data_IF_354952489889
#
_entry.id   IF_354952489889
#
_cell.length_a   1.000
_cell.length_b   1.000
_cell.length_c   1.000
_cell.angle_alpha   90.00
_cell.angle_beta   90.00
_cell.angle_gamma   90.00
#
_symmetry.space_group_name_H-M   'P 1'
#
loop_
_entity.id
_entity.type
_entity.pdbx_description
1 polymer ?
#
# COMPACT_ATOMS: atom_id res chain seq x y z
N UNK A 1 11.72 -16.77 25.78
CA UNK A 1 12.00 -17.34 24.46
C UNK A 1 13.02 -16.64 23.83
N UNK A 2 13.86 -17.21 23.33
CA UNK A 2 15.40 -16.71 22.27
C UNK A 2 14.77 -17.00 20.80
N UNK A 3 14.30 -16.18 20.06
CA UNK A 3 14.55 -16.42 18.54
C UNK A 3 15.83 -16.08 17.98
N UNK A 4 15.99 -17.27 17.06
CA UNK A 4 17.48 -17.47 16.32
C UNK A 4 17.13 -17.31 14.77
N UNK A 5 15.92 -17.15 14.49
CA UNK A 5 15.96 -16.50 13.18
C UNK A 5 15.09 -15.01 13.06
N UNK A 6 16.81 -14.33 12.39
CA UNK A 6 16.37 -12.80 12.27
C UNK A 6 15.39 -12.49 11.09
N UNK A 7 14.86 -11.05 11.45
CA UNK A 7 14.11 -10.33 10.72
C UNK A 7 15.08 -9.32 9.56
N UNK A 8 15.11 -9.23 8.37
CA UNK A 8 15.27 -8.03 7.71
C UNK A 8 14.35 -7.44 7.18
N UNK A 9 14.37 -5.99 7.45
CA UNK A 9 13.66 -5.04 7.49
C UNK A 9 14.37 -3.80 5.93
N UNK A 10 13.63 -3.96 4.90
CA UNK A 10 13.84 -3.76 3.54
C UNK A 10 13.23 -2.20 3.68
N UNK A 11 14.15 -1.24 3.14
CA UNK A 11 13.90 0.42 2.75
C UNK A 11 13.49 0.88 4.43
N UNK A 12 14.52 1.07 5.10
CA UNK A 12 13.98 1.39 6.83
C UNK A 12 13.82 3.10 7.06
N UNK A 13 13.20 4.01 5.89
CA UNK A 13 13.34 5.23 6.47
C UNK A 13 11.58 5.63 6.75
N UNK A 14 10.82 5.02 6.31
CA UNK A 14 9.41 5.19 7.23
C UNK A 14 9.14 4.73 8.36
N UNK A 15 8.36 5.34 9.12
CA UNK A 15 7.93 5.05 10.56
C UNK A 15 7.18 3.72 10.37
N UNK A 16 6.68 3.27 9.96
CA UNK A 16 6.40 1.81 9.54
C UNK A 16 7.70 0.78 9.79
N UNK A 17 8.57 1.01 9.57
CA UNK A 17 10.19 0.56 9.95
C UNK A 17 10.50 0.18 10.80
N UNK A 18 10.38 2.07 11.55
CA UNK A 18 10.35 1.96 13.16
C UNK A 18 9.61 1.17 13.93
N UNK A 19 8.20 1.12 13.55
CA UNK A 19 7.15 0.01 13.85
C UNK A 19 7.92 -1.71 14.04
N UNK A 20 8.36 -2.12 13.16
CA UNK A 20 8.63 -3.61 12.92
C UNK A 20 9.88 -3.45 13.57
N UNK A 21 10.91 -2.62 13.40
CA UNK A 21 12.27 -3.20 13.95
C UNK A 21 11.87 -3.03 15.40
N UNK A 22 10.81 -1.97 16.43
CA UNK A 22 11.28 -1.57 17.53
C UNK A 22 10.19 -3.34 18.34
N UNK A 23 8.98 -3.31 17.56
CA UNK A 23 8.00 -4.11 17.47
C UNK A 23 8.38 -6.00 17.58
N UNK A 24 9.14 -5.94 16.79
CA UNK A 24 10.46 -7.18 17.15
C UNK A 24 11.25 -7.05 17.85
N UNK A 25 12.30 -6.35 17.47
CA UNK A 25 13.38 -6.59 18.41
C UNK A 25 12.76 -6.80 20.68
N UNK A 26 12.00 -5.92 21.17
CA UNK A 26 11.17 -6.12 22.27
C UNK A 26 10.66 -7.62 22.54
N UNK A 27 10.76 -7.89 21.27
CA UNK A 27 9.94 -9.49 22.00
C UNK A 27 11.08 -10.22 21.64
N UNK A 28 12.60 -10.14 21.47
CA UNK A 28 13.56 -10.94 21.44
C UNK A 28 14.24 -11.69 20.24
N UNK A 29 13.27 -11.00 19.20
CA UNK A 29 13.40 -11.29 17.57
C UNK A 29 14.83 -10.61 17.09
N UNK A 30 16.03 -11.17 16.80
CA UNK A 30 16.96 -10.14 15.86
C UNK A 30 16.83 -9.29 14.80
N UNK A 31 17.12 -8.58 14.35
CA UNK A 31 16.86 -7.58 13.23
C UNK A 31 17.98 -7.02 12.76
N UNK A 32 17.84 -6.90 11.36
CA UNK A 32 18.31 -6.55 10.57
C UNK A 32 18.08 -5.09 9.93
N UNK A 33 18.27 -3.93 10.11
CA UNK A 33 17.48 -2.97 9.49
C UNK A 33 18.19 -2.61 8.04
N UNK A 34 17.74 -2.57 6.85
CA UNK A 34 18.82 -2.44 5.20
C UNK A 34 18.20 -0.92 4.98
N UNK A 35 18.59 -0.47 4.19
CA UNK A 35 18.25 0.95 3.61
C UNK A 35 19.58 1.20 2.35
N UNK A 36 19.41 2.30 1.27
CA UNK A 36 20.41 2.58 0.53
C UNK A 36 21.26 3.93 1.58
N UNK A 37 20.27 4.95 2.53
CA UNK A 37 20.60 5.90 3.54
C UNK A 37 20.78 5.30 4.88
N UNK A 38 22.16 5.39 5.04
CA UNK A 38 22.74 5.27 6.74
C UNK A 38 22.08 6.10 8.07
N UNK A 39 21.27 7.40 7.36
CA UNK A 39 20.08 8.08 7.81
C UNK A 39 18.98 7.86 7.88
N UNK A 40 18.79 6.41 7.10
CA UNK A 40 17.10 6.15 7.45
C UNK A 40 16.49 6.03 8.89
N UNK A 41 15.33 6.01 9.28
CA UNK A 41 14.64 6.49 10.21
C UNK A 41 14.91 5.20 11.17
N UNK A 42 14.88 4.05 10.62
CA UNK A 42 14.98 3.15 11.83
C UNK A 42 15.95 2.53 11.92
N UNK A 43 17.29 2.75 10.71
CA UNK A 43 18.83 2.26 11.18
C UNK A 43 19.05 3.22 12.51
N UNK A 44 18.34 4.60 12.91
CA UNK A 44 18.93 5.17 13.98
C UNK A 44 18.35 4.28 15.15
N UNK A 45 17.78 3.64 14.99
CA UNK A 45 17.28 2.90 16.25
C UNK A 45 18.47 1.81 16.90
N UNK A 46 18.26 1.86 18.09
CA UNK A 46 19.39 0.98 19.07
C UNK A 46 19.29 -0.50 18.76
N UNK A 47 18.07 -0.78 18.15
CA UNK A 47 17.86 -2.34 18.40
C UNK A 47 18.93 -3.27 17.35
N UNK A 48 18.79 -2.42 15.65
CA UNK A 48 18.76 -3.45 14.75
C UNK A 48 20.54 -3.54 14.59
N UNK A 49 20.98 -4.65 13.95
CA UNK A 49 21.64 -4.39 13.20
C UNK A 49 21.43 -3.38 12.22
N UNK A 50 22.96 -3.30 11.06
CA UNK A 50 22.49 -2.09 10.23
C UNK A 50 23.39 -2.39 8.72
N UNK A 51 22.60 -2.61 7.51
CA UNK A 51 23.16 -3.47 6.27
C UNK A 51 22.68 -2.04 5.30
N UNK A 52 23.40 -1.66 4.64
CA UNK A 52 23.30 -0.73 3.50
C UNK A 52 23.48 -1.61 1.84
N UNK A 53 21.99 -1.17 1.60
CA UNK A 53 21.56 -1.80 0.25
C UNK A 53 21.42 -0.86 -1.10
N UNK A 54 21.51 -1.03 -2.12
CA UNK A 54 21.07 -0.53 -3.10
C UNK A 54 20.29 0.26 -3.06
N UNK A 55 19.46 1.38 -4.31
CA UNK A 55 17.87 2.08 -3.71
C UNK A 55 17.59 1.14 -4.82
N UNK A 56 16.42 -0.02 -4.74
CA UNK A 56 15.86 -0.78 -5.43
C UNK A 56 15.31 -0.23 -6.42
N UNK A 57 14.75 1.33 -6.12
CA UNK A 57 13.94 1.86 -7.39
C UNK A 57 15.33 2.09 -8.78
N UNK A 58 16.32 2.88 -7.99
CA UNK A 58 17.44 3.08 -9.15
C UNK A 58 18.29 2.03 -9.24
N UNK A 59 18.50 1.14 -9.02
CA UNK A 59 19.58 0.37 -8.62
C UNK A 59 19.35 -1.08 -8.46
N UNK A 60 17.85 -1.42 -9.21
CA UNK A 60 17.57 -2.80 -9.24
C UNK A 60 17.90 -3.70 -8.90
N UNK A 61 18.78 -4.29 -10.33
CA UNK A 61 19.77 -5.65 -10.53
C UNK A 61 20.68 -5.56 -9.29
N UNK A 62 21.11 -4.59 -9.10
CA UNK A 62 22.66 -4.59 -7.77
C UNK A 62 22.16 -4.86 -6.46
N UNK A 63 20.80 -4.17 -6.17
CA UNK A 63 19.44 -4.14 -4.91
C UNK A 63 19.88 -5.76 -4.66
N UNK A 64 19.52 -6.55 -5.78
CA UNK A 64 19.27 -7.51 -5.50
C UNK A 64 19.95 -8.95 -5.45
N UNK A 65 21.47 -8.48 -6.10
CA UNK A 65 22.20 -9.27 -5.97
C UNK A 65 22.92 -9.12 -4.38
N UNK A 66 23.00 -7.74 -4.04
CA UNK A 66 23.77 -7.63 -2.59
C UNK A 66 22.26 -7.93 -1.46
N UNK A 67 21.05 -8.08 -1.70
CA UNK A 67 20.12 -9.01 -1.01
C UNK A 67 20.50 -10.61 -0.83
N UNK A 68 20.45 -10.91 -2.12
CA UNK A 68 20.85 -12.44 -2.21
C UNK A 68 22.73 -12.70 -1.32
N UNK A 69 23.25 -11.70 -1.55
CA UNK A 69 24.41 -11.81 -0.72
C UNK A 69 24.49 -11.80 0.95
N UNK A 70 23.57 -10.77 1.60
CA UNK A 70 23.04 -10.75 2.61
C UNK A 70 22.42 -12.01 3.24
N UNK A 71 21.74 -12.47 1.94
CA UNK A 71 20.80 -13.72 2.76
C UNK A 71 22.20 -15.37 2.85
N UNK A 72 22.80 -15.44 1.84
CA UNK A 72 23.95 -16.14 1.84
C UNK A 72 24.57 -16.44 3.29
N UNK A 73 25.16 -14.64 3.69
CA UNK A 73 26.24 -14.62 5.04
C UNK A 73 25.26 -14.82 6.13
N UNK A 74 24.06 -14.25 6.13
CA UNK A 74 23.06 -14.66 7.34
C UNK A 74 22.62 -16.40 7.68
N UNK A 75 22.62 -16.98 6.45
CA UNK A 75 22.58 -18.29 6.52
C UNK A 75 21.84 -18.99 6.83
N UNK A 76 20.59 -18.35 8.03
CA UNK A 76 19.86 -19.03 8.60
C UNK A 76 18.23 -18.90 8.05
N UNK A 77 17.90 -18.25 6.78
CA UNK A 77 16.83 -17.87 6.35
C UNK A 77 16.09 -17.07 6.93
N UNK A 78 16.47 -15.56 7.28
CA UNK A 78 15.84 -14.84 8.12
C UNK A 78 14.45 -14.44 7.22
N UNK A 79 13.65 -13.68 8.24
CA UNK A 79 12.39 -13.44 7.75
C UNK A 79 12.49 -11.77 6.65
N UNK A 80 12.06 -12.30 5.50
CA UNK A 80 12.40 -10.82 4.72
C UNK A 80 10.90 -9.93 5.29
N UNK A 81 10.96 -8.41 5.10
CA UNK A 81 10.06 -7.96 5.17
C UNK A 81 10.18 -6.58 4.45
N UNK A 82 9.23 -5.94 3.66
CA UNK A 82 9.58 -5.01 2.42
C UNK A 82 8.38 -3.60 3.69
N UNK A 83 9.02 -2.91 3.28
CA UNK A 83 8.17 -1.58 3.43
C UNK A 83 7.34 -0.86 2.39
N UNK A 84 8.00 -1.09 1.60
CA UNK A 84 7.69 0.17 0.09
C UNK A 84 7.82 -0.48 -0.57
N UNK A 85 6.74 -0.47 -1.67
CA UNK A 85 6.63 -1.47 -2.53
C UNK A 85 7.60 -1.62 -4.24
N UNK A 86 8.71 -0.57 -4.25
CA UNK A 86 9.68 -0.50 -4.97
C UNK A 86 10.51 -2.44 -4.36
N UNK A 87 11.36 -2.31 -3.19
CA UNK A 87 11.51 -3.68 -3.03
C UNK A 87 11.25 -5.26 -3.53
N UNK A 88 9.62 -4.53 -4.00
CA UNK A 88 8.67 -6.34 -3.97
C UNK A 88 9.23 -6.18 -5.59
N UNK A 89 8.33 -4.95 -6.34
CA UNK A 89 8.81 -4.88 -7.47
C UNK A 89 10.59 -5.10 -8.06
N UNK A 90 10.97 -5.18 -7.64
CA UNK A 90 12.71 -5.04 -7.57
C UNK A 90 13.06 -6.53 -7.61
N UNK A 91 12.33 -7.33 -6.74
CA UNK A 91 13.13 -8.71 -6.45
C UNK A 91 12.08 -9.52 -7.37
N UNK A 92 11.00 -9.22 -7.97
CA UNK A 92 9.76 -10.31 -8.95
C UNK A 92 10.68 -10.44 -10.27
N UNK A 93 11.77 -10.53 -10.18
CA UNK A 93 12.87 -10.85 -12.04
C UNK A 93 13.21 -11.68 -11.41
N UNK A 94 13.37 -12.20 -9.77
CA UNK A 94 14.63 -12.91 -9.35
C UNK A 94 13.89 -13.77 -7.83
N UNK A 95 12.52 -13.91 -7.93
CA UNK A 95 11.83 -13.80 -6.66
C UNK A 95 12.11 -15.32 -6.19
N UNK A 96 12.25 -16.49 -6.94
CA UNK A 96 12.45 -17.79 -6.41
C UNK A 96 14.06 -17.60 -5.89
N UNK A 97 15.32 -17.18 -6.26
CA UNK A 97 16.44 -17.26 -5.54
C UNK A 97 16.11 -16.47 -4.33
N UNK A 98 15.30 -15.05 -4.43
CA UNK A 98 15.44 -14.90 -2.82
C UNK A 98 14.48 -15.50 -2.12
N UNK A 99 13.43 -16.16 -2.46
CA UNK A 99 12.65 -17.02 -1.47
C UNK A 99 13.23 -18.64 -1.18
N UNK A 100 14.23 -18.76 -1.78
CA UNK A 100 15.32 -19.85 -1.41
C UNK A 100 15.77 -19.79 0.02
N UNK A 101 16.52 -18.33 -0.49
CA UNK A 101 17.77 -17.38 0.73
C UNK A 101 16.58 -17.34 2.49
N UNK A 102 14.99 -16.87 1.93
CA UNK A 102 14.74 -15.90 3.00
C UNK A 102 13.10 -16.60 2.96
N UNK A 103 12.39 -16.29 4.05
CA UNK A 103 11.36 -16.40 4.47
C UNK A 103 10.45 -15.44 4.25
N UNK A 104 9.34 -15.31 2.72
CA UNK A 104 8.91 -14.21 2.65
C UNK A 104 7.48 -14.00 3.06
N UNK A 105 7.46 -13.29 3.84
CA UNK A 105 5.60 -13.39 3.94
C UNK A 105 4.66 -12.68 3.23
N UNK A 106 4.65 -12.80 2.31
CA UNK A 106 3.86 -11.93 1.18
C UNK A 106 3.33 -12.55 0.09
N UNK A 107 2.69 -12.75 -0.39
CA UNK A 107 2.14 -13.56 -1.91
C UNK A 107 3.11 -13.16 -3.11
N UNK A 108 3.16 -14.70 -4.02
CA UNK A 108 4.04 -14.43 -5.77
C UNK A 108 3.64 -12.97 -6.41
N UNK A 109 4.50 -12.42 -7.03
CA UNK A 109 4.50 -11.27 -7.71
C UNK A 109 3.23 -11.52 -8.65
N UNK A 110 2.87 -12.32 -9.13
CA UNK A 110 1.64 -12.57 -9.89
C UNK A 110 0.07 -12.27 -8.57
N UNK A 111 0.54 -12.22 -7.92
CA UNK A 111 -0.49 -11.89 -7.13
C UNK A 111 -0.36 -10.14 -6.24
N UNK A 112 1.06 -9.85 -6.16
CA UNK A 112 1.10 -9.06 -5.85
C UNK A 112 1.23 -7.37 -6.65
N UNK A 113 1.48 -7.83 -7.85
CA UNK A 113 1.15 -6.82 -9.05
C UNK A 113 -0.02 -6.24 -9.01
N UNK A 114 -1.76 -7.28 -8.56
CA UNK A 114 -2.43 -7.24 -8.77
C UNK A 114 -3.08 -6.27 -8.14
N UNK A 115 -2.28 -6.52 -6.33
CA UNK A 115 -2.08 -5.45 -5.00
C UNK A 115 -1.63 -3.87 -5.28
N UNK A 116 -1.01 -4.23 -5.69
CA UNK A 116 -0.27 -2.81 -6.29
C UNK A 116 -0.81 -1.65 -7.50
N UNK A 117 -1.32 -2.66 -8.38
CA UNK A 117 -2.20 -1.84 -9.35
C UNK A 117 -3.92 -1.40 -8.73
N UNK A 118 -3.60 -0.29 -8.66
CA UNK A 118 -5.19 0.08 -8.21
C UNK A 118 -6.46 -0.19 -8.92
N UNK A 119 -6.12 -0.24 -10.02
CA UNK A 119 -7.23 -1.06 -10.98
C UNK A 119 -7.43 -2.54 -10.75
N UNK A 120 -6.88 -3.21 -10.78
CA UNK A 120 -6.36 -4.49 -10.44
C UNK A 120 -7.53 -5.30 -8.65
N UNK A 121 -7.09 -3.56 -8.03
CA UNK A 121 -7.32 -3.93 -6.48
C UNK A 121 -9.01 -3.78 -6.94
N UNK A 122 -9.62 -2.35 -7.59
CA UNK A 122 -10.98 -2.12 -7.79
C UNK A 122 -11.51 -3.16 -8.23
N UNK A 123 -11.56 -3.68 -9.43
CA UNK A 123 -11.61 -4.95 -10.59
C UNK A 123 -11.94 -6.22 -9.39
N UNK A 124 -11.25 -6.76 -8.37
CA UNK A 124 -11.71 -7.59 -7.65
C UNK A 124 -12.61 -7.21 -6.73
N UNK A 125 -12.62 -6.05 -6.09
CA UNK A 125 -13.34 -5.73 -5.40
C UNK A 125 -15.12 -5.44 -5.57
N UNK A 126 -15.49 -4.94 -6.89
CA UNK A 126 -16.45 -5.36 -7.44
C UNK A 126 -16.82 -6.26 -8.34
N UNK A 127 -15.81 -7.33 -8.37
CA UNK A 127 -16.26 -9.00 -8.69
C UNK A 127 -17.32 -9.71 -7.58
N UNK A 128 -16.78 -9.01 -6.27
CA UNK A 128 -17.26 -9.99 -5.17
C UNK A 128 -18.61 -8.75 -3.99
N UNK A 129 -18.98 -7.81 -5.08
CA UNK A 129 -20.04 -6.82 -4.63
C UNK A 129 -19.18 -5.85 -3.31
N UNK A 130 -17.64 -5.81 -2.99
CA UNK A 130 -17.14 -4.96 -2.11
C UNK A 130 -16.86 -3.70 -2.49
N UNK A 131 -18.12 -2.58 -1.70
CA UNK A 131 -18.41 -1.86 -2.18
C UNK A 131 -16.74 -0.42 -3.04
N UNK A 132 -17.07 0.15 -4.05
CA UNK A 132 -15.95 0.95 -4.18
C UNK A 132 -16.21 2.18 -5.10
N UNK A 133 -15.34 3.25 -4.62
CA UNK A 133 -16.33 4.76 -5.13
C UNK A 133 -16.63 4.94 -7.02
N UNK A 134 -17.30 5.25 -7.25
CA UNK A 134 -17.80 5.35 -8.55
C UNK A 134 -16.19 6.31 -9.44
N UNK A 135 -16.08 5.51 -10.78
CA UNK A 135 -14.96 5.32 -10.92
C UNK A 135 -15.12 5.83 -12.58
N UNK A 136 -14.37 6.74 -13.40
CA UNK A 136 -14.52 6.44 -14.79
C UNK A 136 -12.68 7.24 -15.55
N UNK A 137 -12.52 6.30 -16.34
CA UNK A 137 -11.15 6.22 -17.15
C UNK A 137 -11.50 6.91 -18.75
N UNK A 138 -11.86 8.33 -18.70
CA UNK A 138 -12.09 8.70 -19.84
C UNK A 138 -10.76 8.87 -20.66
N UNK A 139 -10.50 8.08 -21.73
CA UNK A 139 -9.54 8.67 -22.76
C UNK A 139 -9.36 10.52 -22.84
N UNK A 140 -8.21 10.58 -23.30
CA UNK A 140 -7.42 12.59 -23.38
C UNK A 140 -8.84 13.47 -24.10
N UNK A 141 -9.36 12.80 -24.89
CA UNK A 141 -10.44 13.58 -26.31
C UNK A 141 -12.01 13.23 -25.58
N UNK A 142 -11.73 12.40 -24.72
CA UNK A 142 -13.58 12.39 -23.91
C UNK A 142 -13.97 13.59 -23.53
N UNK A 143 -15.41 13.19 -23.18
CA UNK A 143 -15.95 14.59 -22.15
C UNK A 143 -15.80 13.77 -21.22
N UNK A 144 -15.26 14.18 -19.96
CA UNK A 144 -14.99 13.39 -19.01
C UNK A 144 -16.70 14.24 -18.13
N UNK A 145 -17.45 15.08 -18.38
CA UNK A 145 -18.72 15.57 -17.44
C UNK A 145 -19.32 14.86 -17.77
N UNK A 146 -19.63 14.35 -19.46
CA UNK A 146 -20.56 13.28 -20.05
C UNK A 146 -20.13 11.81 -18.99
N UNK A 147 -18.85 11.30 -19.03
CA UNK A 147 -19.06 10.07 -18.58
C UNK A 147 -18.88 9.95 -17.09
N UNK A 148 -18.60 11.12 -16.37
CA UNK A 148 -19.20 11.16 -15.03
C UNK A 148 -20.55 11.04 -14.30
N UNK A 149 -21.35 11.74 -15.36
CA UNK A 149 -22.99 11.63 -15.38
C UNK A 149 -23.53 10.45 -16.09
N UNK A 150 -23.06 9.88 -17.18
CA UNK A 150 -23.24 8.79 -17.48
C UNK A 150 -23.21 7.62 -16.25
N UNK A 151 -22.08 7.53 -15.64
CA UNK A 151 -21.64 7.01 -14.38
C UNK A 151 -22.33 6.68 -13.21
N UNK A 152 -23.22 8.01 -13.23
CA UNK A 152 -24.23 8.54 -12.13
C UNK A 152 -23.06 8.53 -10.74
N UNK A 153 -21.61 9.11 -10.67
CA UNK A 153 -21.30 9.89 -10.03
C UNK A 153 -21.51 11.04 -9.40
N UNK A 154 -21.30 11.02 -8.50
CA UNK A 154 -21.34 12.54 -7.73
C UNK A 154 -20.26 13.54 -7.29
N UNK A 155 -20.32 14.75 -7.50
CA UNK A 155 -19.46 15.62 -7.21
C UNK A 155 -19.50 15.36 -5.36
N UNK A 156 -18.18 16.11 -4.97
CA UNK A 156 -16.91 16.00 -5.77
C UNK A 156 -16.26 15.42 -6.30
N UNK A 157 -15.36 15.46 -7.42
CA UNK A 157 -14.61 14.39 -7.85
C UNK A 157 -12.74 14.30 -7.63
N UNK A 158 -11.95 13.34 -7.81
CA UNK A 158 -10.65 13.35 -8.06
C UNK A 158 -10.07 13.17 -8.89
N UNK A 159 -9.19 13.65 -9.68
CA UNK A 159 -8.49 13.78 -10.95
C UNK A 159 -7.34 12.69 -10.30
N UNK A 160 -7.26 11.27 -10.46
CA UNK A 160 -5.86 10.49 -10.01
C UNK A 160 -5.08 10.17 -11.55
N UNK A 161 -3.99 10.69 -11.37
CA UNK A 161 -3.09 10.34 -12.82
C UNK A 161 -2.55 8.86 -12.68
N UNK A 162 -2.15 8.30 -13.87
CA UNK A 162 -1.60 6.57 -13.54
C UNK A 162 -0.49 7.05 -13.42
N UNK A 163 0.29 7.97 -13.82
CA UNK A 163 1.54 8.11 -13.80
C UNK A 163 1.87 9.93 -12.65
N UNK A 164 1.80 9.39 -11.40
CA UNK A 164 1.84 10.11 -10.39
C UNK A 164 3.28 11.58 -10.58
N UNK A 165 4.78 10.93 -10.80
CA UNK A 165 5.67 12.16 -10.24
C UNK A 165 5.46 13.37 -11.09
N UNK A 166 5.16 12.68 -12.54
CA UNK A 166 5.16 14.34 -13.40
C UNK A 166 3.85 15.01 -13.20
N UNK A 167 2.91 14.77 -13.09
CA UNK A 167 1.70 15.06 -12.59
C UNK A 167 2.13 16.19 -11.48
N UNK A 168 2.21 15.61 -10.44
CA UNK A 168 3.20 16.38 -9.18
C UNK A 168 4.28 17.43 -9.77
N UNK A 169 4.81 17.10 -10.60
CA UNK A 169 5.77 18.22 -11.20
C UNK A 169 4.90 19.14 -11.72
N UNK A 170 4.49 18.83 -12.82
CA UNK A 170 3.50 19.92 -13.25
C UNK A 170 2.53 20.54 -12.74
N UNK A 171 1.70 20.28 -11.80
CA UNK A 171 0.02 20.70 -10.81
C UNK A 171 0.86 20.71 -9.27
N UNK A 172 1.93 20.41 -8.93
CA UNK A 172 2.37 21.17 -7.34
C UNK A 172 1.44 19.69 -6.34
N UNK A 173 0.73 18.94 -7.07
CA UNK A 173 -0.11 17.95 -6.01
C UNK A 173 -0.45 16.81 -6.79
N UNK A 174 -0.51 15.35 -5.73
CA UNK A 174 -0.46 14.28 -6.85
C UNK A 174 -2.02 13.96 -7.05
N UNK A 175 -3.21 14.88 -6.81
CA UNK A 175 -4.48 14.67 -7.37
C UNK A 175 -5.02 16.17 -7.94
N UNK A 176 -5.86 16.24 -8.10
CA UNK A 176 -6.79 17.34 -8.56
C UNK A 176 -8.17 17.16 -7.99
N UNK A 177 -8.68 18.45 -7.66
CA UNK A 177 -10.42 18.42 -7.25
C UNK A 177 -11.09 18.84 -8.37
N UNK A 178 -12.21 18.49 -8.18
CA UNK A 178 -13.56 19.62 -9.13
C UNK A 178 -14.59 19.10 -8.33
N UNK A 179 -15.06 20.09 -8.01
CA UNK A 179 -16.46 20.30 -6.67
C UNK A 179 -17.92 20.19 -7.92
N UNK A 180 -17.93 20.57 -9.15
CA UNK A 180 -18.78 20.36 -9.88
C UNK A 180 -18.51 20.25 -11.60
N UNK A 181 -19.27 19.67 -12.29
CA UNK A 181 -19.31 19.85 -13.81
C UNK A 181 -17.93 20.61 -14.55
N UNK A 182 -18.75 22.00 -14.19
CA UNK A 182 -17.59 23.23 -14.74
C UNK A 182 -16.23 23.20 -14.02
N UNK A 183 -15.88 22.78 -12.91
CA UNK A 183 -14.51 22.80 -12.64
C UNK A 183 -13.55 21.61 -12.90
N UNK A 184 -14.59 20.39 -13.00
CA UNK A 184 -14.22 19.01 -14.12
C UNK A 184 -13.58 19.39 -15.24
N UNK A 185 -14.59 20.23 -15.99
CA UNK A 185 -14.41 20.91 -17.58
C UNK A 185 -13.33 21.50 -17.65
N UNK A 186 -13.37 22.72 -16.95
CA UNK A 186 -11.90 23.49 -16.71
C UNK A 186 -10.70 23.00 -16.66
N UNK A 187 -10.57 21.94 -15.78
CA UNK A 187 -9.12 21.08 -15.48
C UNK A 187 -8.97 20.03 -15.94
N UNK A 188 -10.11 19.41 -16.84
CA UNK A 188 -9.57 19.01 -17.68
C UNK A 188 -8.54 18.73 -18.90
N UNK A 189 -8.52 20.00 -19.54
CA UNK A 189 -7.74 20.51 -20.98
C UNK A 189 -6.62 19.72 -20.32
N UNK A 190 -6.15 20.73 -19.09
CA UNK A 190 -4.61 20.26 -18.96
C UNK A 190 -4.12 18.74 -18.21
N UNK A 191 -5.36 18.20 -17.15
CA UNK A 191 -5.09 16.72 -16.76
C UNK A 191 -4.80 15.91 -17.60
N UNK A 192 -6.26 16.06 -19.01
CA UNK A 192 -5.97 14.95 -19.55
C UNK A 192 -4.53 13.91 -20.13
N UNK A 193 -3.74 15.12 -20.66
CA UNK A 193 -2.33 13.98 -20.98
C UNK A 193 -1.42 12.98 -20.49
N UNK A 194 -2.38 13.44 -18.82
CA UNK A 194 -1.57 12.28 -17.82
C UNK A 194 -2.74 11.65 -17.56
N UNK A 195 -3.66 11.18 -18.79
CA UNK A 195 -4.40 9.56 -18.60
C UNK A 195 -5.11 9.92 -17.32
N UNK A 196 -5.66 11.11 -16.26
CA UNK A 196 -6.14 10.38 -15.23
C UNK A 196 -7.38 9.81 -15.06
N UNK A 197 -7.65 9.21 -13.63
CA UNK A 197 -9.18 8.09 -13.81
C UNK A 197 -9.61 9.47 -12.76
N UNK A 198 -11.07 9.68 -13.05
CA UNK A 198 -11.86 10.45 -12.28
C UNK A 198 -12.87 9.62 -11.38
N UNK A 199 -12.26 9.88 -10.31
CA UNK A 199 -13.14 9.52 -9.03
C UNK A 199 -14.22 10.14 -7.94
N UNK A 200 -14.82 9.36 -7.54
CA UNK A 200 -15.69 10.24 -6.69
C UNK A 200 -15.00 10.17 -5.89
N UNK A 201 -14.99 11.28 -4.71
CA UNK A 201 -15.07 11.56 -3.80
C UNK A 201 -15.93 11.05 -2.46
N UNK A 202 -15.32 9.91 -1.66
CA UNK A 202 -16.34 10.00 -0.33
C UNK A 202 -16.29 10.78 0.88
N UNK A 203 -17.54 11.35 1.32
CA UNK A 203 -17.43 12.04 1.78
C UNK A 203 -17.42 11.85 3.19
N UNK A 204 -16.79 12.76 4.58
CA UNK A 204 -16.66 12.88 6.10
C UNK A 204 -15.22 13.05 6.22
N UNK A 205 -15.15 12.62 7.60
CA UNK A 205 -13.82 13.03 7.97
C UNK A 205 -12.74 11.81 8.29
N UNK A 206 -11.72 12.50 8.99
CA UNK A 206 -10.50 11.22 9.03
C UNK A 206 -10.74 10.29 9.93
N UNK A 207 -11.88 10.21 10.86
CA UNK A 207 -12.43 8.96 11.52
C UNK A 207 -13.63 8.29 10.59
N UNK A 208 -13.88 8.73 9.55
CA UNK A 208 -14.41 7.71 8.47
C UNK A 208 -13.52 6.52 7.74
N UNK A 209 -12.05 6.88 7.99
CA UNK A 209 -11.34 5.60 7.66
C UNK A 209 -11.33 4.66 8.67
N UNK A 210 -11.43 3.57 7.68
CA UNK A 210 -10.91 2.30 8.60
C UNK A 210 -9.58 1.55 8.07
N UNK A 211 -9.27 0.39 8.98
CA UNK A 211 -8.26 -0.36 8.31
C UNK A 211 -8.62 -1.90 9.00
N UNK A 212 -8.51 -2.53 7.99
CA UNK A 212 -8.07 -3.94 8.61
C UNK A 212 -6.44 -4.39 8.43
N UNK A 213 -5.83 -4.93 9.27
CA UNK A 213 -4.34 -5.48 9.81
C UNK A 213 -4.60 -6.48 9.53
N UNK A 214 -3.96 -7.46 8.94
CA UNK A 214 -3.94 -9.00 9.29
C UNK A 214 -2.47 -9.91 8.47
N UNK A 215 -2.77 -10.80 9.22
CA UNK A 215 -1.85 -11.64 8.54
C UNK A 215 -2.50 -12.84 8.26
N UNK A 216 -1.98 -13.83 6.98
CA UNK A 216 -2.49 -15.20 6.50
C UNK A 216 -1.02 -15.63 5.77
N UNK A 217 -1.23 -16.92 6.63
CA UNK A 217 -0.62 -18.11 6.24
C UNK A 217 -0.57 -18.42 4.77
N UNK A 218 0.43 -19.37 3.89
CA UNK A 218 0.64 -19.92 2.47
C UNK A 218 -0.74 -20.51 2.16
N UNK A 219 -1.17 -21.30 3.46
CA UNK A 219 -2.79 -22.45 3.15
C UNK A 219 -3.73 -21.47 3.30
N UNK A 220 -3.87 -20.17 3.27
CA UNK A 220 -4.92 -19.01 2.97
C UNK A 220 -5.73 -19.10 4.81
N UNK A 221 -4.77 -19.48 5.65
CA UNK A 221 -5.45 -19.61 6.80
C UNK A 221 -5.04 -18.19 7.73
N UNK A 222 -6.20 -17.37 8.22
CA UNK A 222 -5.88 -16.37 8.88
C UNK A 222 -5.22 -16.36 10.19
N UNK A 223 -3.71 -15.96 10.37
CA UNK A 223 -3.40 -16.57 11.72
C UNK A 223 -3.70 -14.94 12.79
N UNK A 224 -3.82 -13.63 12.18
CA UNK A 224 -3.76 -12.62 13.22
C UNK A 224 -4.78 -11.49 12.02
N UNK A 225 -5.88 -10.56 13.09
CA UNK A 225 -6.46 -9.97 12.55
C UNK A 225 -6.90 -8.77 13.44
N UNK A 226 -6.84 -7.48 13.16
CA UNK A 226 -7.19 -6.37 13.67
C UNK A 226 -7.89 -5.68 13.15
N UNK A 227 -8.89 -4.60 13.70
CA UNK A 227 -9.25 -3.80 12.84
C UNK A 227 -9.48 -2.50 13.78
N UNK A 228 -9.09 -1.58 13.32
CA UNK A 228 -9.19 0.02 13.52
C UNK A 228 -9.39 1.03 12.53
N UNK A 229 -9.76 2.49 13.56
CA UNK A 229 -10.09 3.93 12.43
C UNK A 229 -9.06 4.94 12.77
N UNK A 230 -8.89 5.29 11.82
CA UNK A 230 -7.96 6.73 11.95
C UNK A 230 -9.09 7.82 12.87
N UNK A 231 -8.19 8.47 13.44
CA UNK A 231 -8.50 9.73 14.07
C UNK A 231 -8.14 11.35 13.63
N UNK A 232 -6.59 11.08 13.02
CA UNK A 232 -5.96 11.99 12.95
C UNK A 232 -5.18 11.80 11.67
N UNK A 233 -4.86 12.36 10.57
CA UNK A 233 -4.07 12.20 9.35
C UNK A 233 -3.55 13.30 8.92
N UNK A 234 -2.13 13.28 8.21
CA UNK A 234 -1.60 14.05 7.65
C UNK A 234 -0.92 14.30 6.58
N UNK A 235 -1.19 14.83 5.62
CA UNK A 235 -2.28 16.31 5.88
C UNK A 235 -3.18 15.99 5.50
N UNK A 236 -4.07 16.80 6.22
CA UNK A 236 -5.60 16.35 6.22
C UNK A 236 -6.38 16.06 4.96
N UNK A 237 -7.44 15.43 5.21
CA UNK A 237 -8.26 14.95 3.62
C UNK A 237 -7.39 13.69 2.87
N UNK A 238 -6.07 13.37 2.50
CA UNK A 238 -5.39 12.87 1.84
C UNK A 238 -3.80 12.19 2.59
N UNK A 239 -4.13 12.49 3.70
CA UNK A 239 -3.17 12.36 4.25
C UNK A 239 -2.51 10.93 5.00
N UNK A 240 -1.25 10.47 5.54
CA UNK A 240 -1.06 9.61 6.16
C UNK A 240 -1.52 9.17 7.99
N UNK A 241 -2.35 8.47 8.39
CA UNK A 241 -2.45 8.26 9.85
C UNK A 241 -1.25 8.83 10.58
N UNK A 242 -1.55 9.80 12.27
CA UNK A 242 -1.18 10.37 12.58
C UNK A 242 -1.52 9.61 14.15
N UNK A 243 -2.77 9.24 14.20
CA UNK A 243 -3.63 8.68 15.19
C UNK A 243 -4.74 8.00 14.97
N UNK A 244 -4.55 7.07 15.75
CA UNK A 244 -5.84 5.71 15.14
C UNK A 244 -6.37 5.14 16.27
N UNK A 245 -6.91 4.88 16.54
CA UNK A 245 -7.73 3.57 17.60
C UNK A 245 -7.78 1.93 17.10
N UNK A 246 -7.67 1.31 17.89
CA UNK A 246 -7.90 -0.17 17.90
C UNK A 246 -9.64 -0.54 18.08
N UNK A 247 -10.04 -0.48 17.44
CA UNK A 247 -11.58 -1.06 17.43
C UNK A 247 -11.83 -2.59 16.37
N UNK A 248 -12.23 -3.11 17.42
CA UNK A 248 -13.00 -4.46 16.46
C UNK A 248 -14.20 -4.45 15.50
N UNK A 249 -14.45 -4.59 14.26
CA UNK A 249 -15.76 -4.56 13.70
C UNK A 249 -15.89 -5.83 13.10
N UNK A 250 -15.93 -7.07 13.31
CA UNK A 250 -16.24 -8.54 12.92
C UNK A 250 -16.50 -8.62 11.03
N UNK A 251 -17.67 -7.46 10.75
CA UNK A 251 -17.96 -7.35 9.67
C UNK A 251 -17.19 -6.55 8.64
N UNK A 252 -17.06 -5.90 8.80
CA UNK A 252 -15.74 -4.97 8.30
C UNK A 252 -14.67 -5.96 8.38
N UNK A 253 -13.79 -6.98 8.91
CA UNK A 253 -12.78 -7.82 8.85
C UNK A 253 -13.21 -8.72 8.26
N UNK A 254 -14.61 -9.17 7.64
CA UNK A 254 -14.73 -10.93 6.98
C UNK A 254 -14.98 -9.91 5.61
N UNK A 255 -15.66 -8.46 5.13
CA UNK A 255 -15.39 -8.53 4.27
C UNK A 255 -14.36 -8.14 3.69
N UNK A 256 -13.34 -7.50 4.48
CA UNK A 256 -11.80 -7.16 4.11
C UNK A 256 -11.34 -8.82 3.34
N UNK A 257 -11.21 -9.85 4.53
CA UNK A 257 -11.07 -11.18 4.22
C UNK A 257 -11.40 -11.97 3.18
N UNK A 258 -12.69 -11.50 2.57
CA UNK A 258 -13.35 -11.72 1.39
C UNK A 258 -12.68 -11.32 -0.26
N UNK A 259 -12.31 -10.13 0.22
CA UNK A 259 -11.46 -9.38 -0.74
C UNK A 259 -10.14 -9.92 -0.89
N UNK A 260 -9.57 -10.70 0.46
CA UNK A 260 -7.86 -10.66 0.03
C UNK A 260 -8.12 -12.59 -0.29
N UNK A 261 -9.42 -13.21 -0.30
CA UNK A 261 -9.75 -14.38 -0.78
C UNK A 261 -9.61 -14.19 -2.24
N UNK A 262 -10.92 -13.24 -2.67
CA UNK A 262 -10.67 -13.15 -4.02
C UNK A 262 -9.21 -12.64 -4.71
N UNK A 263 -8.31 -12.26 -4.34
CA UNK A 263 -7.32 -11.78 -4.74
C UNK A 263 -6.30 -12.79 -4.49
N UNK A 264 -6.74 -14.07 -3.66
CA UNK A 264 -5.78 -14.86 -3.76
C UNK A 264 -4.30 -14.52 -3.09
N UNK A 265 -4.33 -13.65 -1.90
CA UNK A 265 -3.31 -12.79 -1.04
C UNK A 265 -3.00 -13.48 0.41
N UNK A 266 -2.13 -13.90 0.64
CA UNK A 266 -1.52 -14.45 1.65
C UNK A 266 -0.30 -13.49 1.89
N UNK A 267 0.07 -13.62 3.41
CA UNK A 267 1.11 -12.15 3.69
C UNK A 267 0.66 -11.71 4.87
N UNK A 268 1.01 -10.41 4.91
CA UNK A 268 1.16 -9.22 5.77
C UNK A 268 0.06 -8.53 5.00
N UNK A 269 -0.81 -8.32 5.51
CA UNK A 269 -1.73 -6.79 4.71
C UNK A 269 -2.53 -5.90 5.46
N UNK A 270 -2.53 -4.94 4.75
CA UNK A 270 -3.80 -3.70 5.53
C UNK A 270 -4.11 -3.32 4.34
N UNK A 271 -5.93 -3.04 4.33
CA UNK A 271 -6.90 -3.22 3.72
C UNK A 271 -7.16 -1.72 4.44
N UNK A 272 -7.72 -0.76 4.04
CA UNK A 272 -8.04 0.56 3.88
C UNK A 272 -9.34 0.89 3.20
N UNK A 273 -10.53 1.30 3.72
CA UNK A 273 -11.54 1.99 3.10
C UNK A 273 -11.92 2.97 3.81
N UNK A 274 -12.34 4.05 2.91
CA UNK A 274 -13.76 5.02 3.36
C UNK A 274 -14.99 4.82 3.71
N UNK A 275 -15.45 4.64 4.81
CA UNK A 275 -16.90 4.39 5.06
C UNK A 275 -17.33 5.48 4.82
N UNK A 276 -18.38 5.04 3.85
CA UNK A 276 -19.46 6.62 3.55
C UNK A 276 -20.57 6.77 4.52
N UNK A 277 -20.64 7.80 5.31
CA UNK A 277 -21.46 8.31 6.06
C UNK A 277 -23.21 8.67 5.65
N UNK A 278 -22.87 8.63 4.13
CA UNK A 278 -24.32 8.69 3.61
C UNK A 278 -25.10 7.58 3.85
N UNK A 279 -24.35 6.32 4.08
CA UNK A 279 -24.86 4.96 3.82
C UNK A 279 -24.80 3.87 4.13
N UNK A 280 -23.01 4.09 5.58
CA UNK A 280 -22.70 3.43 6.04
C UNK A 280 -21.74 2.43 5.53
N UNK A 281 -21.54 2.19 4.30
CA UNK A 281 -20.75 1.20 3.22
C UNK A 281 -19.54 1.43 3.61
N UNK A 282 -18.56 0.40 3.25
CA UNK A 282 -17.43 0.36 3.23
C UNK A 282 -16.36 1.36 1.93
#
# INVERSE_FOLDING_TARGET
MSYTIPAVILQSSGPNAVGMVRGLARQGVPVIATDHSPNALAMNSRYPSKEILPDPLSESERFVEELLALGRRVGSRPVLFATHDEAIAAIAAREDEVRELFRVPWSTWDTMQITIDKSGQHDAAKRIGFPVPGTVDPEPHDDPVAAVAAAGIRYPVVLKPRYAPEFKRVFGKQVLQAKSAEELAAVWAEAAPFGPQVQEVIPGGDDCYWTLGSYRSADMTVRASFTGRKLLQWPPGFGTARAAEAHWDPDFAARCHALLDELKFHGISQVEVKRDPRDGKD
#
